data_IF_031443811559
#
_entry.id   IF_031443811559
#
_cell.length_a   1.000
_cell.length_b   1.000
_cell.length_c   1.000
_cell.angle_alpha   90.00
_cell.angle_beta   90.00
_cell.angle_gamma   90.00
#
_symmetry.space_group_name_H-M   'P 1'
#
loop_
_entity.id
_entity.type
_entity.pdbx_description
1 polymer ?
#
# COMPACT_ATOMS: atom_id res chain seq x y z
N UNK A 1 8.46 15.83 28.90
CA UNK A 1 8.40 15.11 27.78
C UNK A 1 7.45 16.24 27.19
N UNK A 2 8.02 16.73 25.98
CA UNK A 2 7.50 17.66 25.11
C UNK A 2 7.16 17.12 23.60
N UNK A 3 6.04 17.07 23.92
CA UNK A 3 5.07 16.02 22.90
C UNK A 3 5.30 16.79 21.41
N UNK A 4 6.05 16.37 20.76
CA UNK A 4 5.74 17.30 19.54
C UNK A 4 4.72 16.86 18.36
N UNK A 5 4.03 17.45 17.96
CA UNK A 5 2.49 17.23 17.41
C UNK A 5 3.07 17.81 15.87
N UNK A 6 3.21 16.62 15.67
CA UNK A 6 3.25 16.51 13.91
C UNK A 6 2.46 17.07 13.52
N UNK A 7 1.98 18.06 12.87
CA UNK A 7 0.85 18.44 12.51
C UNK A 7 0.56 18.07 10.91
N UNK A 8 -0.51 16.98 11.29
CA UNK A 8 -0.88 16.53 9.67
C UNK A 8 -1.44 17.00 8.83
N UNK A 9 -1.68 18.14 8.66
CA UNK A 9 -2.19 19.10 7.39
C UNK A 9 -2.32 20.45 8.10
N UNK A 10 -1.68 21.85 7.44
CA UNK A 10 -1.96 22.86 7.12
C UNK A 10 -2.64 23.40 6.05
N UNK A 11 -3.72 24.16 6.37
CA UNK A 11 -4.69 25.15 5.27
C UNK A 11 -4.51 26.59 5.64
N UNK A 12 -4.20 27.33 4.39
CA UNK A 12 -3.79 28.16 4.55
C UNK A 12 -5.07 29.13 3.73
N UNK A 13 -6.07 29.66 4.61
CA UNK A 13 -7.26 30.62 4.34
C UNK A 13 -6.66 31.64 3.54
N UNK A 14 -7.20 31.86 2.31
CA UNK A 14 -6.92 33.04 1.78
C UNK A 14 -7.64 34.68 2.39
N UNK A 15 -8.92 34.19 2.76
CA UNK A 15 -9.70 35.33 3.85
C UNK A 15 -9.01 35.87 5.12
N UNK A 16 -8.07 35.28 5.58
CA UNK A 16 -7.78 35.73 7.03
C UNK A 16 -6.62 35.95 7.31
N UNK A 17 -5.56 35.53 6.83
CA UNK A 17 -4.35 35.71 7.03
C UNK A 17 -4.22 34.58 8.53
N UNK A 18 -4.84 33.40 8.43
CA UNK A 18 -4.69 33.10 9.66
C UNK A 18 -4.34 31.36 9.13
N UNK A 19 -3.76 30.81 10.21
CA UNK A 19 -3.30 29.35 10.14
C UNK A 19 -4.41 28.72 10.67
N UNK A 20 -5.41 27.92 10.44
CA UNK A 20 -6.71 26.82 10.03
C UNK A 20 -5.79 25.33 10.85
N UNK A 21 -5.41 25.40 11.86
CA UNK A 21 -5.45 24.05 11.73
C UNK A 21 -6.39 22.77 11.24
N UNK A 22 -6.32 22.01 10.61
CA UNK A 22 -7.50 20.83 9.65
C UNK A 22 -7.31 19.63 10.39
N UNK A 23 -8.01 19.22 11.41
CA UNK A 23 -8.16 17.72 12.70
C UNK A 23 -7.83 16.96 12.07
N UNK A 24 -8.02 16.43 10.97
CA UNK A 24 -7.97 14.84 10.15
C UNK A 24 -7.93 14.68 8.67
N UNK A 25 -7.52 14.17 7.99
CA UNK A 25 -8.13 13.23 6.91
C UNK A 25 -9.05 12.56 7.18
N UNK A 26 -10.49 12.65 6.65
CA UNK A 26 -11.71 11.63 6.70
C UNK A 26 -11.27 10.26 6.25
N UNK A 27 -9.89 9.97 6.07
CA UNK A 27 -9.51 8.28 6.10
C UNK A 27 -8.69 8.65 7.77
N UNK A 28 -9.18 7.50 8.31
CA UNK A 28 -8.22 7.46 9.65
C UNK A 28 -6.93 6.26 9.50
N UNK A 29 -6.59 6.49 8.45
CA UNK A 29 -5.50 6.42 7.65
C UNK A 29 -3.90 6.59 8.44
N UNK A 30 -3.64 5.16 8.89
CA UNK A 30 -2.22 5.01 9.71
C UNK A 30 -0.99 5.32 8.43
N UNK A 31 -1.31 5.84 7.40
CA UNK A 31 -0.39 5.04 6.00
C UNK A 31 0.32 6.59 5.25
N UNK A 32 -0.42 7.48 6.01
CA UNK A 32 0.05 8.92 5.24
C UNK A 32 1.11 9.50 5.78
N UNK A 33 1.92 10.01 4.85
CA UNK A 33 3.25 9.97 5.03
C UNK A 33 3.14 11.93 4.39
N UNK A 34 2.57 11.96 3.56
CA UNK A 34 3.13 13.45 2.72
C UNK A 34 2.54 14.08 1.79
N UNK A 35 1.99 15.30 1.55
CA UNK A 35 1.20 15.98 0.47
C UNK A 35 2.10 16.41 -0.05
N UNK A 36 1.75 15.78 -1.71
CA UNK A 36 2.85 15.94 -2.94
C UNK A 36 2.14 16.89 -3.91
N UNK A 37 1.06 17.81 -3.50
CA UNK A 37 0.64 17.94 -4.54
C UNK A 37 -0.60 18.61 -3.56
N UNK A 38 -0.62 20.33 -3.80
CA UNK A 38 -1.89 21.17 -3.15
C UNK A 38 -1.85 22.63 -4.46
N UNK A 39 -3.31 22.22 -4.78
CA UNK A 39 -3.64 23.63 -5.82
C UNK A 39 -5.52 23.81 -5.36
N UNK A 40 -5.76 25.01 -6.34
CA UNK A 40 -7.38 25.19 -6.04
C UNK A 40 -8.26 24.26 -5.81
N UNK A 41 -8.02 22.94 -6.74
CA UNK A 41 -8.88 21.88 -6.77
C UNK A 41 -8.82 20.30 -5.73
N UNK A 42 -7.79 20.98 -4.66
CA UNK A 42 -7.32 20.06 -3.41
C UNK A 42 -6.01 19.83 -3.41
N UNK A 43 -5.90 18.66 -2.65
CA UNK A 43 -4.18 18.03 -2.04
C UNK A 43 -4.60 16.68 -2.69
N UNK A 44 -2.91 16.16 -2.98
CA UNK A 44 -2.85 14.94 -3.41
C UNK A 44 -1.66 14.33 -2.12
N UNK A 45 -2.15 13.41 -1.59
CA UNK A 45 -1.49 12.45 -0.19
C UNK A 45 -0.52 11.28 -0.68
N UNK A 46 0.72 11.10 -0.35
CA UNK A 46 1.36 10.21 -0.43
C UNK A 46 1.40 9.28 0.65
N UNK A 47 0.53 7.91 0.55
CA UNK A 47 0.82 7.03 1.40
C UNK A 47 1.82 6.22 1.23
N UNK A 48 2.25 5.41 2.03
CA UNK A 48 3.07 4.04 1.89
C UNK A 48 3.21 2.95 3.19
N UNK A 49 3.85 1.84 3.15
CA UNK A 49 3.50 0.58 3.82
C UNK A 49 4.39 -0.24 3.50
N UNK A 50 4.85 -0.66 4.45
CA UNK A 50 5.98 -1.73 4.11
C UNK A 50 5.17 -3.12 4.82
N UNK A 51 4.20 -3.70 4.09
CA UNK A 51 3.74 -4.84 4.51
C UNK A 51 4.25 -6.35 3.72
N UNK A 52 5.22 -7.07 5.23
CA UNK A 52 6.09 -7.93 5.20
C UNK A 52 6.37 -9.06 3.83
N UNK A 53 4.66 -8.94 3.28
CA UNK A 53 4.59 -10.00 1.93
C UNK A 53 5.37 -9.38 0.59
N UNK A 54 5.52 -8.25 0.37
CA UNK A 54 5.90 -7.14 -0.63
C UNK A 54 7.00 -6.32 -0.46
N UNK A 55 7.46 -5.83 0.42
CA UNK A 55 7.99 -4.96 1.07
C UNK A 55 7.59 -3.60 0.85
N UNK A 56 8.37 -2.05 0.55
CA UNK A 56 7.35 -0.82 0.38
C UNK A 56 6.62 -0.94 -0.59
N UNK A 57 5.44 -0.29 -0.01
CA UNK A 57 4.85 -0.20 -1.17
C UNK A 57 4.56 1.42 -1.43
N UNK A 58 4.47 2.59 -2.25
CA UNK A 58 3.86 3.60 -2.31
C UNK A 58 2.53 4.20 -2.92
N UNK A 59 1.42 4.36 -2.80
CA UNK A 59 1.16 5.11 -3.68
C UNK A 59 0.26 6.40 -3.45
N UNK A 60 -0.44 7.59 -4.29
CA UNK A 60 -1.45 8.13 -4.02
C UNK A 60 -2.45 8.39 -3.90
N UNK A 61 -3.49 9.34 -3.39
CA UNK A 61 -4.67 9.74 -3.04
C UNK A 61 -5.03 10.87 -3.08
N UNK A 62 -6.04 11.49 -4.03
CA UNK A 62 -6.59 12.79 -4.34
C UNK A 62 -7.43 13.02 -3.02
N UNK A 63 -7.19 14.05 -2.68
CA UNK A 63 -8.57 15.05 -1.71
C UNK A 63 -8.89 15.83 -1.97
N UNK A 64 -10.08 16.70 -2.02
CA UNK A 64 -10.94 17.81 -1.73
C UNK A 64 -10.84 18.22 -0.50
N UNK A 65 -10.46 19.82 0.02
CA UNK A 65 -11.00 20.07 0.87
C UNK A 65 -12.69 20.27 0.89
N UNK A 66 -13.61 20.02 1.93
CA UNK A 66 -15.33 20.90 1.87
C UNK A 66 -15.32 20.52 3.13
N UNK A 67 -16.25 21.14 3.54
CA UNK A 67 -16.86 20.98 5.39
C UNK A 67 -15.63 20.91 6.08
N UNK A 68 -15.03 21.64 5.93
CA UNK A 68 -13.72 21.67 7.24
C UNK A 68 -12.99 20.27 7.39
N UNK A 69 -13.32 19.48 6.08
CA UNK A 69 -12.63 18.08 6.07
C UNK A 69 -11.90 18.05 4.58
N UNK A 70 -10.80 17.20 4.68
CA UNK A 70 -10.30 16.63 3.44
C UNK A 70 -11.06 15.22 3.07
N UNK A 71 -11.93 15.42 2.01
CA UNK A 71 -12.37 13.86 1.76
C UNK A 71 -11.95 13.07 0.40
N UNK A 72 -11.48 12.14 0.02
CA UNK A 72 -11.23 11.41 -0.53
C UNK A 72 -12.11 11.77 -1.96
N UNK A 73 -11.53 11.90 -3.01
CA UNK A 73 -11.95 11.95 -4.21
C UNK A 73 -11.71 10.44 -5.43
N UNK A 74 -11.04 9.67 -5.36
CA UNK A 74 -10.94 8.80 -6.07
C UNK A 74 -10.65 7.62 -4.93
N UNK A 75 -10.73 6.39 -6.02
CA UNK A 75 -11.12 4.82 -5.96
C UNK A 75 -9.47 4.49 -4.94
N UNK A 76 -9.68 3.94 -3.92
CA UNK A 76 -8.55 3.94 -3.34
C UNK A 76 -7.56 2.44 -3.56
N UNK A 77 -8.34 1.83 -5.32
CA UNK A 77 -7.66 0.64 -6.20
C UNK A 77 -6.52 1.99 -6.68
N UNK A 78 -5.67 1.39 -6.69
CA UNK A 78 -4.07 1.85 -7.54
C UNK A 78 -3.53 0.38 -8.06
N UNK A 79 -2.89 1.12 -9.27
CA UNK A 79 -1.66 0.46 -9.59
C UNK A 79 -0.56 0.30 -8.79
N UNK A 80 0.42 -0.29 -8.17
CA UNK A 80 1.41 -0.22 -7.36
C UNK A 80 2.76 -1.26 -7.95
N UNK A 81 3.79 -0.59 -7.67
CA UNK A 81 5.00 -1.69 -7.40
C UNK A 81 5.11 -1.62 -6.68
N UNK A 82 6.29 -2.85 -6.23
CA UNK A 82 7.04 -3.03 -4.56
C UNK A 82 8.50 -2.67 -5.08
N UNK A 83 8.87 -1.70 -3.68
CA UNK A 83 10.29 -0.90 -3.91
C UNK A 83 11.41 -2.03 -3.66
N UNK A 84 10.79 -3.42 -3.75
CA UNK A 84 11.98 -4.64 -3.71
C UNK A 84 12.65 -4.50 -4.96
N UNK A 85 11.90 -3.85 -5.82
CA UNK A 85 12.71 -3.91 -7.74
C UNK A 85 14.01 -3.53 -7.35
N UNK A 86 14.57 -2.62 -6.92
CA UNK A 86 15.60 -2.11 -6.15
C UNK A 86 16.54 -3.33 -6.78
N UNK A 87 17.87 -3.08 -7.11
CA UNK A 87 19.11 -4.41 -7.84
C UNK A 87 19.68 -4.85 -6.62
N UNK A 88 19.88 -5.91 -6.10
CA UNK A 88 21.07 -6.29 -4.59
C UNK A 88 21.35 -7.56 -5.36
N UNK A 89 22.20 -7.68 -6.70
CA UNK A 89 22.82 -8.47 -7.11
C UNK A 89 22.43 -9.99 -6.79
N UNK A 90 21.14 -10.14 -6.13
CA UNK A 90 20.85 -11.69 -5.66
C UNK A 90 19.89 -11.96 -7.07
N UNK A 91 19.87 -13.83 -7.07
CA UNK A 91 19.04 -14.46 -8.35
C UNK A 91 17.80 -13.83 -7.86
N UNK A 92 16.74 -13.16 -7.20
CA UNK A 92 15.88 -12.63 -7.15
C UNK A 92 15.23 -11.54 -7.79
N UNK A 93 16.70 -10.27 -7.36
CA UNK A 93 16.21 -8.98 -8.10
C UNK A 93 15.83 -8.77 -9.88
N UNK A 94 16.22 -9.98 -10.48
CA UNK A 94 14.67 -9.99 -12.29
C UNK A 94 13.32 -10.51 -11.96
N UNK A 95 13.29 -11.15 -10.22
CA UNK A 95 11.38 -10.87 -10.88
C UNK A 95 11.42 -9.97 -9.73
N UNK A 96 11.66 -9.50 -8.61
CA UNK A 96 10.98 -8.14 -7.86
C UNK A 96 11.36 -6.80 -8.77
N UNK A 97 12.49 -6.47 -10.02
CA UNK A 97 11.99 -5.48 -11.06
C UNK A 97 11.11 -5.77 -11.49
N UNK A 98 10.40 -6.70 -11.99
CA UNK A 98 9.38 -6.82 -13.05
C UNK A 98 8.29 -6.93 -11.63
N UNK A 99 8.05 -6.42 -10.83
CA UNK A 99 7.17 -6.71 -10.18
C UNK A 99 6.56 -8.19 -9.33
N UNK A 100 7.44 -8.81 -10.06
CA UNK A 100 7.42 -10.12 -9.67
C UNK A 100 7.65 -10.79 -8.27
N UNK A 101 7.00 -11.89 -7.52
CA UNK A 101 7.35 -12.40 -6.22
C UNK A 101 7.39 -14.10 -6.28
N UNK A 102 8.14 -15.00 -6.08
CA UNK A 102 8.35 -16.49 -6.15
C UNK A 102 7.42 -16.77 -4.98
N UNK A 103 6.57 -17.96 -4.75
CA UNK A 103 5.96 -18.43 -3.87
C UNK A 103 7.21 -19.43 -2.92
N UNK A 104 6.98 -18.97 -1.97
CA UNK A 104 7.72 -19.82 -0.68
C UNK A 104 6.99 -21.43 0.20
N UNK A 105 5.99 -20.93 -0.63
CA UNK A 105 4.74 -22.34 -0.40
C UNK A 105 3.84 -22.32 -1.15
N UNK A 106 2.78 -23.13 -0.99
CA UNK A 106 1.24 -23.01 -1.66
C UNK A 106 0.85 -21.61 -1.61
N UNK A 107 0.98 -20.79 -1.96
CA UNK A 107 -0.39 -19.38 -1.71
C UNK A 107 -1.93 -19.41 -1.99
N UNK A 108 -2.70 -19.27 -1.24
CA UNK A 108 -4.16 -19.30 -1.91
C UNK A 108 -4.85 -17.62 -2.39
N UNK A 109 -5.05 -17.38 -3.33
CA UNK A 109 -5.95 -16.05 -4.01
C UNK A 109 -7.19 -16.25 -3.61
N UNK A 110 -7.99 -14.76 -3.26
CA UNK A 110 -9.23 -14.76 -3.66
C UNK A 110 -9.96 -14.31 -4.52
N UNK A 111 -10.93 -14.10 -4.54
CA UNK A 111 -11.61 -13.87 -6.01
C UNK A 111 -11.81 -12.08 -5.65
N UNK A 112 -11.96 -11.70 -4.95
CA UNK A 112 -11.84 -9.77 -4.32
C UNK A 112 -11.17 -9.67 -3.10
N UNK A 113 -10.75 -8.71 -2.84
CA UNK A 113 -10.63 -8.04 -1.80
C UNK A 113 -11.89 -8.44 -0.32
N UNK A 114 -11.49 -9.41 0.58
CA UNK A 114 -11.94 -9.25 1.92
C UNK A 114 -12.48 -10.94 1.45
N UNK A 115 -12.90 -10.95 0.28
CA UNK A 115 -13.55 -12.63 0.01
C UNK A 115 -12.60 -13.29 0.73
N UNK A 116 -13.50 -14.35 1.22
CA UNK A 116 -13.60 -16.02 1.31
C UNK A 116 -12.99 -17.18 0.32
N UNK A 117 -13.91 -16.49 -1.08
CA UNK A 117 -13.79 -17.15 -1.57
C UNK A 117 -12.75 -17.23 -2.60
N UNK A 118 -12.19 -18.45 -2.79
CA UNK A 118 -11.03 -18.77 -3.44
C UNK A 118 -10.76 -18.41 -5.09
N UNK A 119 -9.72 -17.71 -5.32
CA UNK A 119 -9.90 -17.27 -6.99
C UNK A 119 -8.86 -18.54 -7.42
N UNK A 120 -7.85 -18.48 -6.91
CA UNK A 120 -6.92 -19.83 -7.35
C UNK A 120 -5.65 -20.04 -6.31
N UNK A 121 -5.27 -21.33 -6.83
CA UNK A 121 -4.07 -21.56 -5.45
C UNK A 121 -2.64 -21.68 -6.30
N UNK A 122 -1.32 -20.86 -5.69
CA UNK A 122 -0.26 -21.23 -6.68
C UNK A 122 0.58 -22.01 -5.71
N UNK A 123 0.88 -23.33 -6.58
CA UNK A 123 2.02 -24.14 -6.03
C UNK A 123 3.19 -23.05 -5.73
N UNK A 124 4.36 -23.79 -4.91
CA UNK A 124 5.68 -23.35 -3.74
C UNK A 124 6.36 -22.79 -5.48
N UNK A 125 7.41 -22.42 -5.90
CA UNK A 125 8.17 -21.69 -6.62
C UNK A 125 7.87 -21.03 -7.37
N UNK A 126 6.20 -21.02 -8.08
CA UNK A 126 5.63 -20.15 -9.57
C UNK A 126 5.74 -18.90 -9.04
N UNK A 127 5.79 -18.24 -9.93
CA UNK A 127 5.69 -16.96 -9.63
C UNK A 127 4.24 -16.08 -9.90
N UNK A 128 4.16 -15.08 -9.32
CA UNK A 128 3.19 -14.06 -9.61
C UNK A 128 3.60 -12.53 -9.58
N UNK A 129 2.66 -11.67 -10.47
CA UNK A 129 2.95 -10.73 -10.39
C UNK A 129 1.92 -9.32 -9.53
N UNK A 130 2.51 -8.76 -8.95
CA UNK A 130 1.51 -7.95 -8.04
C UNK A 130 1.35 -6.83 -9.07
N UNK A 131 -0.25 -6.09 -8.65
CA UNK A 131 -0.73 -5.48 -10.00
C UNK A 131 -0.98 -4.16 -9.13
N UNK A 132 -2.09 -4.14 -8.27
CA UNK A 132 -2.57 -3.60 -7.87
C UNK A 132 -3.03 -3.26 -6.30
N UNK A 133 -3.15 -2.42 -5.34
CA UNK A 133 -3.19 -2.21 -4.25
C UNK A 133 -5.44 -1.74 -4.45
N UNK A 134 -5.41 -2.40 -3.25
CA UNK A 134 -6.96 -2.01 -2.85
C UNK A 134 -6.51 -1.52 -1.10
N UNK A 135 -7.00 -0.41 -0.94
CA UNK A 135 -7.02 0.19 0.72
C UNK A 135 -8.77 0.19 0.91
N UNK A 136 -9.12 -0.82 1.81
CA UNK A 136 -10.42 -0.97 2.23
C UNK A 136 -10.94 -0.76 3.93
N UNK A 137 -11.62 -0.46 4.81
CA UNK A 137 -12.15 -0.47 5.77
C UNK A 137 -10.54 -0.47 6.73
N UNK A 138 -9.32 0.18 6.38
CA UNK A 138 -8.26 0.27 7.12
C UNK A 138 -7.56 -0.91 6.81
N UNK A 139 -7.30 -2.02 6.01
CA UNK A 139 -7.26 -2.73 5.34
C UNK A 139 -6.51 -2.96 4.14
N UNK A 140 -5.30 -3.90 3.81
CA UNK A 140 -4.97 -3.23 2.49
C UNK A 140 -4.92 -4.48 2.04
N UNK A 141 -4.94 -4.72 0.40
CA UNK A 141 -5.52 -5.84 -0.43
C UNK A 141 -4.46 -5.51 -0.94
N UNK A 142 -3.81 -6.68 -2.01
CA UNK A 142 -2.86 -6.74 -3.06
C UNK A 142 -3.21 -7.51 -4.13
N UNK A 143 -3.22 -7.65 -5.35
CA UNK A 143 -3.83 -8.27 -6.34
C UNK A 143 -2.85 -8.95 -7.08
N UNK A 144 -3.07 -9.89 -7.27
CA UNK A 144 -1.90 -10.72 -8.00
C UNK A 144 -2.69 -11.59 -9.27
N UNK A 145 -1.58 -11.54 -10.20
CA UNK A 145 -1.70 -11.99 -11.75
C UNK A 145 -0.52 -13.17 -11.69
N UNK A 146 -1.64 -14.79 -12.30
CA UNK A 146 -1.14 -15.25 -12.43
C UNK A 146 -1.51 -16.36 -13.47
N UNK A 147 -0.84 -16.26 -14.60
CA UNK A 147 -1.41 -16.41 -15.96
C UNK A 147 -2.36 -15.57 -16.11
N UNK A 148 -3.49 -16.09 -16.80
CA UNK A 148 -4.70 -14.96 -16.74
C UNK A 148 -5.52 -14.54 -15.89
N UNK A 149 -5.32 -15.50 -15.16
CA UNK A 149 -6.16 -15.26 -13.41
C UNK A 149 -5.58 -14.08 -12.67
N UNK A 150 -6.39 -13.04 -12.08
CA UNK A 150 -5.89 -12.64 -10.88
C UNK A 150 -6.73 -12.47 -9.83
N UNK A 151 -5.94 -12.63 -8.72
CA UNK A 151 -6.72 -12.78 -7.19
C UNK A 151 -5.87 -12.15 -6.00
N UNK A 152 -6.51 -12.01 -4.90
CA UNK A 152 -6.39 -10.63 -3.79
C UNK A 152 -5.52 -11.81 -2.11
N UNK A 153 -4.59 -11.05 -2.00
CA UNK A 153 -4.39 -11.39 -0.93
C UNK A 153 -4.20 -9.79 0.52
N UNK A 154 -4.62 -10.50 1.47
CA UNK A 154 -4.71 -9.31 2.10
C UNK A 154 -2.97 -9.54 3.25
N UNK A 155 -2.87 -8.62 3.11
CA UNK A 155 -1.38 -8.28 3.77
C UNK A 155 -1.38 -7.21 4.99
N UNK A 156 -0.56 -7.53 5.40
CA UNK A 156 0.39 -6.22 6.80
C UNK A 156 -0.66 -7.05 7.67
N UNK A 157 -0.64 -8.12 7.97
CA UNK A 157 -1.43 -9.12 9.34
C UNK A 157 -0.22 -8.74 10.48
N UNK A 158 -1.11 -8.19 11.59
CA UNK A 158 -0.58 -8.80 12.87
C UNK A 158 0.48 -9.80 13.13
N UNK A 159 -0.33 -10.91 12.56
CA UNK A 159 0.17 -12.59 13.05
C UNK A 159 0.66 -12.94 11.44
N UNK A 160 1.12 -12.16 10.76
CA UNK A 160 2.11 -12.85 9.78
C UNK A 160 3.63 -13.85 10.55
N UNK A 161 3.63 -14.72 9.96
CA UNK A 161 4.81 -15.84 10.65
C UNK A 161 5.81 -15.33 9.49
N UNK A 162 6.84 -15.38 10.27
CA UNK A 162 8.37 -14.92 9.32
C UNK A 162 8.71 -15.84 9.01
N UNK A 163 9.12 -17.16 9.90
CA UNK A 163 9.59 -18.24 9.70
C UNK A 163 8.74 -19.02 8.36
N UNK A 164 8.01 -18.34 7.77
CA UNK A 164 6.88 -19.30 7.03
C UNK A 164 6.63 -18.55 6.33
N UNK A 165 7.43 -17.76 5.12
CA UNK A 165 6.75 -16.44 4.44
C UNK A 165 6.28 -17.02 3.37
N UNK A 166 5.31 -16.11 2.32
CA UNK A 166 4.53 -16.19 1.35
C UNK A 166 5.40 -16.12 0.10
N UNK A 167 6.54 -15.35 0.23
CA UNK A 167 6.92 -15.03 -1.17
C UNK A 167 8.35 -15.36 -0.58
N UNK A 168 9.26 -16.10 -1.58
CA UNK A 168 10.94 -16.27 -1.15
C UNK A 168 11.55 -15.20 -1.16
N UNK A 169 12.90 -15.25 -0.37
CA UNK A 169 13.60 -13.94 -0.33
C UNK A 169 13.16 -12.44 0.14
N UNK A 170 12.07 -12.28 0.67
CA UNK A 170 11.04 -11.42 1.07
C UNK A 170 11.27 -10.75 1.91
N UNK A 171 11.64 -11.59 3.33
CA UNK A 171 12.19 -11.45 4.41
C UNK A 171 13.39 -10.84 5.03
N UNK A 172 14.68 -11.41 3.65
CA UNK A 172 15.92 -11.24 3.24
C UNK A 172 16.19 -9.71 3.39
N UNK A 173 15.57 -9.39 2.11
CA UNK A 173 15.39 -7.77 1.44
C UNK A 173 15.01 -7.00 2.56
N UNK A 174 14.02 -7.17 3.33
CA UNK A 174 13.38 -6.44 4.92
C UNK A 174 14.26 -6.20 5.96
N UNK A 175 15.28 -7.15 6.14
CA UNK A 175 16.07 -7.69 7.06
C UNK A 175 17.16 -6.14 7.22
N UNK A 176 17.70 -5.51 5.66
CA UNK A 176 18.82 -4.94 5.21
C UNK A 176 19.37 -5.95 4.51
#
# INVERSE_FOLDING_TARGET
MTTLLIMKSLLITKKSNQFRVVKSFNDRSSYAEEIVTANKKGITVKHRVQPMETGWINWTLPFKYSKQKFIRTASSTKTVRSELGQNRKDKYSRYFAKNKFITAKKVTFYKKAGSKKVAFRVPKGKAVTLKKLIYSKKKIYLQFKYGKKYGYLRVNRANYNFEKPLFQNVNSRLSG
#
